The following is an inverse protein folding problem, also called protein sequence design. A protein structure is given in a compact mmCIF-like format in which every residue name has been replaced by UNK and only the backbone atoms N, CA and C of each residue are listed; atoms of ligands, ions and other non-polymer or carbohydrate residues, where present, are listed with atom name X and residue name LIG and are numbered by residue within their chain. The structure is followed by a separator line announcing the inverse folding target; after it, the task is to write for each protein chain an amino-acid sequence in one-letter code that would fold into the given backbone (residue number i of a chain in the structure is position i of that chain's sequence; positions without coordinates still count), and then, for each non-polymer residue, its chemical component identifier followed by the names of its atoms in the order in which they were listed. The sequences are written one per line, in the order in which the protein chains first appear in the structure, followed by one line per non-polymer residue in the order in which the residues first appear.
data_IF_227209606511
#
_entry.id   IF_227209606511
#
_cell.length_a   1.000
_cell.length_b   1.000
_cell.length_c   1.000
_cell.angle_alpha   90.00
_cell.angle_beta   90.00
_cell.angle_gamma   90.00
#
_symmetry.space_group_name_H-M   'P 1'
#
loop_
_entity.id
_entity.type
_entity.pdbx_description
1 polymer ?
#
# COMPACT_ATOMS: atom_id res chain seq x y z
N UNK A 1 -8.47 17.75 -15.52
CA UNK A 1 -9.49 16.87 -14.17
C UNK A 1 -8.25 16.84 -13.22
N UNK A 2 -9.13 16.65 -12.45
CA UNK A 2 -7.83 17.40 -10.62
C UNK A 2 -7.34 16.30 -10.26
N UNK A 3 -8.05 14.45 -10.48
CA UNK A 3 -7.69 13.31 -10.75
C UNK A 3 -6.28 13.02 -11.23
N UNK A 4 -6.60 13.20 -12.24
CA UNK A 4 -5.49 13.35 -14.06
C UNK A 4 -4.02 13.42 -13.18
N UNK A 5 -4.05 14.74 -12.35
CA UNK A 5 -3.08 15.53 -11.57
C UNK A 5 -2.46 14.53 -10.51
N UNK A 6 -3.67 14.46 -9.97
CA UNK A 6 -3.25 13.53 -8.11
C UNK A 6 -2.35 12.53 -8.78
N UNK A 7 -2.97 11.62 -9.90
CA UNK A 7 -2.09 10.33 -10.22
C UNK A 7 -0.12 10.73 -11.03
N UNK A 8 -0.62 12.17 -11.62
CA UNK A 8 0.77 12.42 -11.97
C UNK A 8 2.12 12.36 -10.97
N UNK A 9 0.93 13.24 -10.02
CA UNK A 9 2.45 13.09 -8.52
C UNK A 9 2.24 11.80 -7.99
N UNK A 10 1.47 11.29 -7.75
CA UNK A 10 1.60 9.94 -7.28
C UNK A 10 3.04 9.26 -7.86
N UNK A 11 2.93 8.78 -9.64
CA UNK A 11 4.14 8.47 -10.06
C UNK A 11 5.15 9.71 -10.12
N UNK A 12 5.12 10.64 -9.89
CA UNK A 12 6.45 11.57 -9.70
C UNK A 12 6.76 11.44 -8.22
N UNK A 13 6.14 11.11 -7.26
CA UNK A 13 6.33 10.61 -5.79
C UNK A 13 6.90 9.63 -5.79
N UNK A 14 6.38 8.18 -6.52
CA UNK A 14 7.18 6.53 -6.74
C UNK A 14 8.28 7.11 -7.21
N UNK A 15 8.50 7.59 -8.63
CA UNK A 15 9.70 7.54 -9.10
C UNK A 15 11.06 8.52 -8.46
N UNK A 16 10.82 9.32 -7.77
CA UNK A 16 11.87 10.20 -7.11
C UNK A 16 12.25 9.17 -5.45
N UNK A 17 11.34 8.35 -5.54
CA UNK A 17 11.73 7.72 -3.63
C UNK A 17 11.46 6.10 -4.08
N UNK A 18 11.41 5.81 -4.97
CA UNK A 18 11.10 3.69 -4.59
C UNK A 18 11.25 3.59 -6.10
N UNK A 19 11.29 4.03 -7.68
CA UNK A 19 12.04 3.23 -8.77
C UNK A 19 13.17 3.95 -9.24
N UNK A 20 14.00 2.85 -9.15
CA UNK A 20 15.53 3.16 -9.72
C UNK A 20 15.40 1.93 -11.00
N UNK A 21 16.69 2.05 -11.32
CA UNK A 21 17.16 0.78 -12.52
C UNK A 21 18.47 0.29 -11.90
N UNK A 22 18.63 -1.14 -11.94
CA UNK A 22 19.88 -1.41 -11.54
C UNK A 22 20.61 -2.23 -12.56
N UNK A 23 21.47 -2.50 -13.52
CA UNK A 23 22.22 -2.92 -14.48
C UNK A 23 20.65 -3.33 -15.98
N UNK A 24 20.18 -2.19 -15.89
CA UNK A 24 19.32 -1.88 -17.30
C UNK A 24 17.68 -2.82 -16.51
N UNK A 25 17.98 -2.94 -15.40
CA UNK A 25 16.28 -3.70 -14.86
C UNK A 25 15.83 -3.19 -13.79
N UNK A 26 14.92 -1.97 -14.21
CA UNK A 26 14.04 -1.62 -13.02
C UNK A 26 13.35 -2.27 -12.14
N UNK A 27 13.36 -1.61 -10.76
CA UNK A 27 13.14 -2.36 -9.00
C UNK A 27 12.07 -3.06 -9.46
N UNK A 28 10.98 -3.15 -9.97
CA UNK A 28 9.55 -3.43 -10.07
C UNK A 28 9.54 -4.38 -11.47
N UNK A 29 10.59 -4.98 -11.76
CA UNK A 29 10.59 -6.41 -13.02
C UNK A 29 10.63 -7.19 -11.92
N UNK A 30 10.53 -8.57 -12.60
CA UNK A 30 10.93 -9.49 -12.33
C UNK A 30 12.49 -10.01 -13.15
N UNK A 31 13.75 -9.71 -12.94
CA UNK A 31 14.65 -9.93 -13.60
C UNK A 31 15.02 -11.63 -14.23
N UNK A 32 14.39 -12.32 -14.08
CA UNK A 32 14.41 -13.50 -14.42
C UNK A 32 13.49 -13.56 -16.12
N UNK A 33 12.86 -12.86 -16.03
CA UNK A 33 11.63 -12.81 -17.17
C UNK A 33 12.20 -11.46 -17.91
N UNK A 34 12.53 -11.96 -19.27
CA UNK A 34 12.59 -10.97 -20.52
C UNK A 34 11.40 -9.94 -21.04
N UNK A 35 10.13 -10.45 -20.42
CA UNK A 35 8.92 -10.00 -20.59
C UNK A 35 8.37 -9.15 -19.68
N UNK A 36 9.05 -9.05 -18.57
CA UNK A 36 8.80 -8.60 -17.69
C UNK A 36 9.17 -7.00 -17.16
N UNK A 37 10.72 -7.24 -17.72
CA UNK A 37 11.98 -6.34 -17.68
C UNK A 37 11.54 -5.29 -18.81
N UNK A 38 10.75 -5.95 -20.33
CA UNK A 38 10.66 -5.00 -21.55
C UNK A 38 9.83 -4.11 -21.28
N UNK A 39 8.31 -4.33 -20.45
CA UNK A 39 7.13 -4.07 -20.03
C UNK A 39 7.66 -2.82 -18.97
N UNK A 40 8.49 -3.29 -17.74
CA UNK A 40 8.80 -2.17 -17.21
C UNK A 40 9.45 -1.25 -17.35
N UNK A 41 10.68 -1.16 -18.52
CA UNK A 41 11.76 -0.46 -19.21
C UNK A 41 10.40 0.38 -19.94
N UNK A 42 9.45 -0.26 -20.71
CA UNK A 42 8.30 0.62 -21.31
C UNK A 42 7.45 1.70 -20.24
N UNK A 43 7.00 1.41 -19.27
CA UNK A 43 6.80 2.12 -18.41
C UNK A 43 7.70 3.41 -18.21
N UNK A 44 8.92 2.80 -17.68
CA UNK A 44 9.84 4.03 -17.24
C UNK A 44 10.29 5.00 -17.82
N UNK A 45 10.19 4.65 -19.82
CA UNK A 45 10.11 5.44 -20.77
C UNK A 45 9.06 6.40 -21.05
N UNK A 46 7.50 5.76 -21.29
CA UNK A 46 6.18 6.27 -21.40
C UNK A 46 6.47 7.25 -20.34
N UNK A 47 6.95 7.41 -18.82
CA UNK A 47 6.22 7.99 -17.66
C UNK A 47 7.65 8.77 -17.68
N UNK A 48 8.83 8.75 -17.90
CA UNK A 48 10.25 9.74 -18.04
C UNK A 48 9.75 10.50 -16.58
N UNK A 49 9.89 10.31 -15.73
CA UNK A 49 10.04 11.00 -14.34
C UNK A 49 11.48 10.65 -13.59
N UNK A 50 12.18 12.10 -13.55
CA UNK A 50 13.25 11.28 -12.33
C UNK A 50 13.40 10.04 -11.48
N UNK A 51 14.17 9.04 -12.11
CA UNK A 51 14.28 7.95 -11.02
C UNK A 51 15.30 8.16 -9.86
N UNK A 52 14.87 7.56 -8.44
CA UNK A 52 15.51 7.55 -7.47
C UNK A 52 17.14 7.45 -7.80
N UNK A 53 17.94 8.20 -6.55
CA UNK A 53 19.12 7.84 -7.04
C UNK A 53 19.79 7.09 -6.09
N UNK A 54 19.10 6.51 -5.03
CA UNK A 54 19.49 5.26 -4.60
C UNK A 54 18.44 3.88 -4.45
N UNK A 55 19.02 2.80 -4.56
CA UNK A 55 17.82 1.81 -4.01
C UNK A 55 17.36 2.27 -2.69
N UNK A 56 16.03 2.49 -2.11
CA UNK A 56 15.59 2.21 -1.08
C UNK A 56 15.86 0.93 -0.09
N UNK A 57 16.19 0.90 1.12
CA UNK A 57 16.67 -0.68 1.81
C UNK A 57 15.62 -1.07 1.68
N UNK A 58 15.84 -2.58 1.65
CA UNK A 58 14.62 -3.91 1.69
C UNK A 58 13.26 -2.96 1.57
N UNK A 59 12.75 -3.53 2.74
CA UNK A 59 11.77 -3.16 3.75
C UNK A 59 10.66 -2.18 3.26
N UNK A 60 11.97 -1.02 3.30
CA UNK A 60 11.62 0.65 3.34
C UNK A 60 10.94 0.94 1.40
N UNK A 61 11.19 0.27 0.50
CA UNK A 61 10.18 0.06 -0.37
C UNK A 61 8.62 -0.33 -0.20
N UNK A 62 8.49 -0.80 0.01
CA UNK A 62 7.10 -1.53 0.12
C UNK A 62 6.37 -0.28 1.23
N UNK A 63 6.82 0.37 2.36
CA UNK A 63 6.67 1.20 3.45
C UNK A 63 5.93 1.95 2.71
N UNK A 64 6.72 2.88 1.85
CA UNK A 64 7.09 3.70 1.08
C UNK A 64 5.69 3.69 -0.23
N UNK A 65 5.76 2.47 -0.70
CA UNK A 65 4.92 2.65 -1.34
C UNK A 65 3.41 2.62 -0.97
N UNK A 66 3.22 1.83 0.05
CA UNK A 66 1.86 1.88 1.21
C UNK A 66 1.47 3.35 1.19
N UNK A 67 2.57 4.31 1.58
CA UNK A 67 2.44 5.48 2.10
C UNK A 67 2.14 6.40 1.15
N UNK A 68 2.94 6.84 0.07
CA UNK A 68 2.29 7.60 -0.93
C UNK A 68 1.17 6.83 -1.72
N UNK A 69 0.89 5.43 -1.72
CA UNK A 69 -0.95 5.31 -2.08
C UNK A 69 -1.49 5.70 -1.28
N UNK A 70 -1.70 5.17 0.30
CA UNK A 70 -2.54 5.90 1.12
C UNK A 70 -2.86 7.35 1.14
N UNK A 71 -1.80 8.15 0.56
CA UNK A 71 -1.99 9.97 0.31
C UNK A 71 -2.35 10.14 -0.85
N UNK A 72 -2.09 9.22 -1.82
CA UNK A 72 -3.07 9.52 -3.20
C UNK A 72 -4.27 8.78 -2.95
N UNK A 73 -5.00 7.83 -2.16
CA UNK A 73 -6.24 7.60 -1.85
C UNK A 73 -6.91 8.29 -1.11
N UNK A 74 -6.40 9.11 -0.25
CA UNK A 74 -6.82 10.14 0.75
C UNK A 74 -6.96 11.43 0.15
N UNK A 75 -6.26 11.94 -0.65
CA UNK A 75 -6.35 13.32 -1.49
C UNK A 75 -7.45 13.23 -2.73
N UNK A 76 -7.28 11.34 -3.49
CA UNK A 76 -8.58 11.74 -4.74
C UNK A 76 -9.75 11.44 -3.64
N UNK A 77 -10.26 10.87 -2.59
CA UNK A 77 -11.12 10.10 -2.03
C UNK A 77 -11.86 12.32 -1.63
N UNK A 78 -10.71 12.93 -1.01
CA UNK A 78 -11.62 14.76 -0.64
C UNK A 78 -12.15 15.03 -1.79
N UNK A 79 -12.14 14.35 -3.16
CA UNK A 79 -12.86 15.32 -4.26
C UNK A 79 -14.15 14.56 -4.53
N UNK A 80 -14.17 13.51 -3.90
CA UNK A 80 -15.89 12.56 -3.87
C UNK A 80 -16.39 13.09 -2.83
N UNK A 81 -16.27 13.99 -1.50
CA UNK A 81 -16.83 13.70 -0.83
C UNK A 81 -18.07 14.59 -1.05
N UNK A 82 -18.76 15.04 -2.00
CA UNK A 82 -19.72 15.84 -2.42
C UNK A 82 -20.71 14.28 -3.06
N UNK A 83 -20.25 13.29 -3.37
CA UNK A 83 -20.78 11.90 -3.72
C UNK A 83 -20.91 11.04 -2.62
N UNK A 84 -19.71 10.83 -1.48
CA UNK A 84 -20.00 10.02 -0.56
C UNK A 84 -19.30 11.03 0.44
N UNK A 85 -20.20 11.53 1.30
CA UNK A 85 -20.03 12.36 2.20
C UNK A 85 -19.49 11.58 3.92
N UNK A 86 -18.61 11.90 4.82
CA UNK A 86 -18.16 11.47 6.09
C UNK A 86 -16.63 11.54 6.55
N UNK A 87 -16.44 11.59 7.50
CA UNK A 87 -15.34 11.54 8.02
C UNK A 87 -14.37 10.58 7.50
N UNK A 88 -13.64 10.12 6.68
CA UNK A 88 -13.22 9.13 5.93
C UNK A 88 -11.59 9.09 6.94
N UNK A 89 -10.95 7.85 6.94
CA UNK A 89 -9.76 7.71 7.57
C UNK A 89 -8.94 6.83 6.89
N UNK A 90 -7.54 7.06 6.84
CA UNK A 90 -6.79 6.16 5.94
C UNK A 90 -5.41 5.53 6.59
N UNK A 91 -5.44 4.51 7.02
CA UNK A 91 -4.02 3.61 7.45
C UNK A 91 -3.31 2.96 6.51
N UNK A 92 -2.21 2.78 7.04
CA UNK A 92 -1.50 1.44 6.64
C UNK A 92 -1.33 0.45 7.64
N UNK A 93 -1.48 -0.17 7.66
CA UNK A 93 -1.46 -2.12 8.34
C UNK A 93 -2.28 -2.20 9.60
N UNK A 94 -3.18 -1.08 9.36
CA UNK A 94 -4.14 -1.11 10.80
C UNK A 94 -5.12 -2.48 10.35
N UNK A 95 -4.84 -3.56 11.60
CA UNK A 95 -6.13 -4.66 12.40
C UNK A 95 -6.93 -4.20 12.20
N UNK A 96 -7.82 -5.42 11.13
CA UNK A 96 -9.42 -5.53 10.88
C UNK A 96 -10.47 -5.40 12.13
N UNK A 97 -9.52 -5.84 13.36
CA UNK A 97 -10.40 -5.63 14.71
C UNK A 97 -10.90 -4.67 15.07
N UNK A 98 -9.98 -3.24 14.58
CA UNK A 98 -10.47 -2.04 14.85
C UNK A 98 -11.84 -1.62 14.17
N UNK A 99 -12.28 -2.68 13.07
CA UNK A 99 -13.90 -2.13 12.33
C UNK A 99 -14.60 -2.78 13.29
N UNK A 100 -16.21 -1.99 13.43
CA UNK A 100 -16.68 -2.49 13.94
C UNK A 100 -17.84 -3.94 13.36
N UNK A 101 -17.60 -3.72 12.03
CA UNK A 101 -17.92 -5.32 11.39
C UNK A 101 -16.96 -6.59 11.74
N UNK A 102 -15.84 -6.43 12.25
CA UNK A 102 -14.94 -7.49 12.72
C UNK A 102 -15.00 -7.33 14.39
N UNK A 103 -15.75 -6.98 15.14
CA UNK A 103 -15.76 -6.99 16.27
C UNK A 103 -15.73 -8.22 17.07
N UNK A 104 -16.35 -9.27 16.26
CA UNK A 104 -16.08 -10.34 16.50
C UNK A 104 -14.76 -11.12 16.92
N UNK A 105 -13.78 -10.59 15.98
CA UNK A 105 -11.95 -10.62 15.69
C UNK A 105 -11.30 -9.51 16.92
N UNK A 106 -12.14 -8.67 17.20
CA UNK A 106 -11.53 -8.03 18.43
C UNK A 106 -11.47 -9.20 19.81
N UNK A 107 -12.85 -9.55 19.95
CA UNK A 107 -13.63 -10.43 21.08
C UNK A 107 -12.49 -11.51 21.27
N UNK A 108 -12.13 -12.26 19.88
CA UNK A 108 -11.33 -13.87 19.79
C UNK A 108 -10.12 -13.28 19.90
N UNK A 109 -9.33 -11.74 19.26
CA UNK A 109 -8.20 -11.34 20.07
C UNK A 109 -7.96 -11.55 21.42
N UNK A 110 -8.93 -10.70 22.50
CA UNK A 110 -8.76 -10.31 24.00
C UNK A 110 -9.33 -11.57 24.35
N UNK A 111 -10.28 -13.19 23.54
CA UNK A 111 -9.88 -14.47 24.51
C UNK A 111 -8.32 -15.26 23.96
N UNK A 112 -8.12 -14.66 23.44
CA UNK A 112 -6.55 -15.31 23.21
C UNK A 112 -5.65 -15.08 24.01
N UNK A 113 -5.29 -13.74 23.92
CA UNK A 113 -4.12 -13.15 24.85
C UNK A 113 -4.95 -13.54 26.16
N UNK A 114 -5.96 -13.79 27.02
CA UNK A 114 -6.00 -14.08 28.32
C UNK A 114 -5.75 -15.76 28.24
N UNK A 115 -6.06 -16.68 27.55
CA UNK A 115 -6.07 -17.94 27.50
C UNK A 115 -4.77 -18.42 26.59
N UNK A 116 -3.57 -18.75 26.85
CA UNK A 116 -2.83 -19.24 26.12
C UNK A 116 -2.61 -20.84 25.63
N UNK A 117 -3.56 -21.96 25.89
CA UNK A 117 -4.16 -23.04 25.27
C UNK A 117 -5.01 -22.70 24.10
N UNK A 118 -5.79 -21.42 24.13
CA UNK A 118 -6.67 -21.63 22.87
C UNK A 118 -5.79 -21.10 21.34
N UNK A 119 -4.84 -20.55 21.92
CA UNK A 119 -3.77 -20.01 20.95
C UNK A 119 -3.04 -21.43 19.90
N UNK A 120 -3.21 -22.39 20.53
CA UNK A 120 -2.97 -23.93 19.75
C UNK A 120 -3.90 -24.06 18.80
N UNK A 121 -5.00 -23.87 19.42
CA UNK A 121 -6.18 -24.44 18.47
C UNK A 121 -7.15 -23.60 17.35
N UNK A 122 -6.78 -22.52 17.59
CA UNK A 122 -7.45 -21.72 16.67
C UNK A 122 -6.63 -20.65 15.92
N UNK A 123 -5.72 -21.66 15.69
CA UNK A 123 -4.24 -20.95 14.36
C UNK A 123 -4.31 -19.52 14.67
N UNK A 124 -2.87 -18.58 14.08
CA UNK A 124 -2.78 -17.07 14.21
C UNK A 124 -3.37 -16.45 13.03
N UNK A 125 -4.42 -17.11 11.90
CA UNK A 125 -4.47 -16.69 10.65
C UNK A 125 -5.94 -15.75 10.50
N UNK A 126 -6.04 -15.62 11.99
CA UNK A 126 -7.39 -14.49 11.91
C UNK A 126 -7.35 -12.69 11.94
N UNK A 127 -5.36 -12.66 12.27
CA UNK A 127 -4.96 -11.30 12.20
C UNK A 127 -4.66 -10.60 11.30
N UNK A 128 -6.00 -10.16 9.87
CA UNK A 128 -6.07 -9.64 9.04
C UNK A 128 -5.14 -8.47 8.79
N UNK A 129 -4.26 -7.89 8.48
CA UNK A 129 -3.87 -6.48 8.47
C UNK A 129 -3.47 -6.29 7.03
N UNK A 130 -4.76 -5.49 6.62
CA UNK A 130 -4.67 -4.83 5.09
C UNK A 130 -3.44 -3.85 5.06
N UNK A 131 -2.94 -3.85 4.06
CA UNK A 131 -1.76 -2.59 3.66
C UNK A 131 -2.00 -1.78 4.37
N UNK A 132 -3.34 -1.20 3.41
CA UNK A 132 -4.44 -0.05 3.67
C UNK A 132 -5.36 0.10 3.63
N UNK A 133 -5.94 0.12 5.01
CA UNK A 133 -7.52 0.60 5.36
C UNK A 133 -8.58 1.98 5.13
N UNK A 134 -9.45 1.95 4.60
CA UNK A 134 -10.55 3.00 4.18
C UNK A 134 -11.49 3.12 5.28
N UNK A 135 -11.87 3.55 5.98
CA UNK A 135 -13.17 3.68 7.04
C UNK A 135 -13.30 4.67 7.93
N UNK A 136 -14.55 4.77 8.45
CA UNK A 136 -15.05 5.93 9.31
C UNK A 136 -14.83 5.91 10.86
#
# INVERSE_FOLDING_TARGET
MLIARLRNNYHRNLYKKIIFIRKGIPNFADGGSKTSVAIALKITDRLNYPLAKKAPPGQTAGILFEQITKDFLKDSFKLLNHLRPGKWMFAINQSISHFDQYEHVANLQRMLQEKTEFAAALGGDYLVTPDITVGM
#
